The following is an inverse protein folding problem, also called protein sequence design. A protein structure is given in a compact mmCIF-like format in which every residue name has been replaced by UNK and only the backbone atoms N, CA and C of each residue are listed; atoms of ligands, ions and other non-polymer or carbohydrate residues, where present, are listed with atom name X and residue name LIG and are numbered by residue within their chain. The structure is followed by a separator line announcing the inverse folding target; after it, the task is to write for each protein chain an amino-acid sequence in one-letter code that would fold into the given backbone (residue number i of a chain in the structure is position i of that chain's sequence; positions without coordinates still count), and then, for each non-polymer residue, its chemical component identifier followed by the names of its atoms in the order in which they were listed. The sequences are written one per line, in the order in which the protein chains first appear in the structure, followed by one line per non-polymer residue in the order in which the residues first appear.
data_IF_145147429585
#
_entry.id   IF_145147429585
#
_cell.length_a   1.000
_cell.length_b   1.000
_cell.length_c   1.000
_cell.angle_alpha   90.00
_cell.angle_beta   90.00
_cell.angle_gamma   90.00
#
_symmetry.space_group_name_H-M   'P 1'
#
loop_
_entity.id
_entity.type
_entity.pdbx_description
1 polymer ?
#
# COMPACT_ATOMS: atom_id res chain seq x y z
N UNK A 1 -11.71 20.76 6.52
CA UNK A 1 -11.68 20.90 5.86
C UNK A 1 -10.96 20.83 5.36
N UNK A 2 -10.85 20.31 4.59
CA UNK A 2 -10.59 20.10 4.69
C UNK A 2 -10.33 20.12 3.29
N UNK A 3 -9.94 20.46 3.26
CA UNK A 3 -9.44 19.83 1.48
C UNK A 3 -8.46 19.24 1.25
N UNK A 4 -7.57 18.87 2.59
CA UNK A 4 -6.30 17.83 2.19
C UNK A 4 -6.81 16.52 1.91
N UNK A 5 -6.10 15.71 0.41
CA UNK A 5 -6.23 14.56 -0.01
C UNK A 5 -5.37 13.56 0.47
N UNK A 6 -6.59 12.48 0.97
CA UNK A 6 -5.52 11.40 1.48
C UNK A 6 -4.43 11.21 0.10
N UNK A 7 -3.27 10.51 0.44
CA UNK A 7 -2.51 10.24 -0.30
C UNK A 7 -2.26 8.79 0.29
N UNK A 8 -1.59 8.21 -1.29
CA UNK A 8 -1.42 6.58 -1.49
C UNK A 8 -0.14 6.56 -1.88
N UNK A 9 0.08 5.52 -1.42
CA UNK A 9 1.72 4.99 -2.11
C UNK A 9 1.77 3.80 -2.32
N UNK A 10 1.50 3.63 -3.82
CA UNK A 10 1.61 2.28 -4.52
C UNK A 10 2.96 1.66 -4.84
N UNK A 11 3.50 0.50 -5.03
CA UNK A 11 4.75 0.35 -4.96
C UNK A 11 4.42 -1.06 -5.82
N UNK A 12 4.70 -0.79 -7.02
CA UNK A 12 4.39 -2.68 -7.96
C UNK A 12 6.00 -2.34 -8.91
N UNK A 13 6.38 -3.04 -9.20
CA UNK A 13 7.14 -3.03 -10.39
C UNK A 13 6.37 -3.42 -11.80
N UNK A 14 5.67 -3.27 -12.12
CA UNK A 14 4.13 -3.33 -13.12
C UNK A 14 3.27 -1.90 -13.26
N UNK A 15 4.50 -1.45 -14.45
CA UNK A 15 4.00 -0.39 -14.78
C UNK A 15 2.86 0.04 -15.25
N UNK A 16 2.26 -0.64 -15.97
CA UNK A 16 0.74 -0.80 -16.36
C UNK A 16 -0.34 -0.82 -15.40
N UNK A 17 0.40 -1.89 -13.94
CA UNK A 17 -0.92 -1.74 -13.27
C UNK A 17 -0.47 -0.30 -11.90
N UNK A 18 0.57 0.23 -12.24
CA UNK A 18 0.50 1.51 -11.32
C UNK A 18 -0.19 2.63 -11.75
N UNK A 19 -0.04 2.23 -13.20
CA UNK A 19 -0.59 3.31 -14.17
C UNK A 19 -2.08 3.70 -13.81
N UNK A 20 -2.58 2.27 -13.98
CA UNK A 20 -4.43 2.32 -14.10
C UNK A 20 -4.38 2.86 -12.58
N UNK A 21 -4.08 2.04 -11.53
CA UNK A 21 -4.07 2.47 -10.18
C UNK A 21 -4.28 3.83 -9.95
N UNK A 22 -3.19 4.27 -10.60
CA UNK A 22 -3.23 6.01 -10.20
C UNK A 22 -4.08 6.89 -10.97
N UNK A 23 -4.88 6.50 -12.12
CA UNK A 23 -6.01 6.80 -12.76
C UNK A 23 -7.13 6.75 -11.90
N UNK A 24 -7.13 5.47 -11.56
CA UNK A 24 -8.69 5.28 -10.81
C UNK A 24 -8.33 6.05 -9.05
N UNK A 25 -7.40 5.94 -8.91
CA UNK A 25 -7.23 6.48 -7.48
C UNK A 25 -7.33 7.94 -7.68
N UNK A 26 -6.71 8.97 -7.98
CA UNK A 26 -6.85 10.21 -8.62
C UNK A 26 -8.30 10.53 -9.27
N UNK A 27 -8.92 9.46 -9.73
CA UNK A 27 -10.21 10.48 -10.11
C UNK A 27 -11.27 9.92 -9.27
N UNK A 28 -10.55 9.54 -7.59
CA UNK A 28 -11.46 9.19 -6.52
C UNK A 28 -11.02 10.20 -5.87
N UNK A 29 -9.72 11.02 -5.88
CA UNK A 29 -10.01 12.43 -5.14
C UNK A 29 -8.44 11.66 -4.34
N UNK A 30 -7.06 10.77 -4.53
CA UNK A 30 -6.85 10.50 -3.55
C UNK A 30 -5.30 11.15 -4.39
N UNK A 31 -4.82 11.59 -3.55
CA UNK A 31 -3.38 11.78 -4.26
C UNK A 31 -2.13 9.91 -4.49
N UNK A 32 -1.31 10.77 -5.44
CA UNK A 32 -0.99 9.00 -5.16
C UNK A 32 0.85 9.46 -5.73
N UNK A 33 1.90 8.12 -4.85
CA UNK A 33 2.91 8.54 -4.85
C UNK A 33 3.14 7.10 -5.37
N UNK A 34 4.30 6.87 -6.61
CA UNK A 34 4.45 5.33 -6.79
C UNK A 34 5.88 5.09 -6.73
N UNK A 35 6.23 3.67 -6.28
CA UNK A 35 7.24 3.37 -6.15
C UNK A 35 7.45 2.16 -7.14
N UNK A 36 8.94 1.92 -7.79
CA UNK A 36 8.59 0.15 -8.74
C UNK A 36 9.59 -0.47 -8.10
N UNK A 37 10.12 -0.61 -6.41
CA UNK A 37 10.94 -1.42 -6.13
C UNK A 37 10.82 -1.00 -4.67
N UNK A 38 11.72 -1.73 -3.87
CA UNK A 38 11.70 -1.66 -2.27
C UNK A 38 12.34 -0.56 -1.60
N UNK A 39 13.26 -0.21 -2.29
CA UNK A 39 14.32 1.04 -1.76
C UNK A 39 13.71 1.98 -1.67
N UNK A 40 13.07 2.10 -3.15
CA UNK A 40 11.82 3.39 -3.41
C UNK A 40 11.11 3.64 -2.86
N UNK A 41 10.17 2.57 -2.44
CA UNK A 41 9.55 2.15 -1.65
C UNK A 41 9.67 3.45 -0.53
N UNK A 42 10.82 2.59 0.02
CA UNK A 42 11.22 2.87 1.72
C UNK A 42 11.21 4.56 1.50
N UNK A 43 11.86 4.93 1.23
CA UNK A 43 12.42 6.33 0.71
C UNK A 43 11.10 7.47 0.70
N UNK A 44 10.36 6.77 -0.46
CA UNK A 44 8.96 7.63 -0.76
C UNK A 44 8.01 7.71 0.67
N UNK A 45 7.89 6.44 1.01
CA UNK A 45 7.34 6.53 2.42
C UNK A 45 7.49 7.78 3.60
N UNK A 46 9.12 7.61 3.67
CA UNK A 46 9.39 8.66 4.78
C UNK A 46 9.04 9.46 4.36
N UNK A 47 9.26 10.32 2.93
CA UNK A 47 9.01 11.47 2.60
C UNK A 47 8.03 12.36 2.55
N UNK A 48 6.91 10.94 1.90
CA UNK A 48 5.54 11.76 1.85
C UNK A 48 4.80 11.07 2.76
N UNK A 49 4.92 10.62 3.73
CA UNK A 49 4.43 10.19 4.93
C UNK A 49 2.98 9.87 4.44
N UNK A 50 2.49 8.92 3.74
CA UNK A 50 1.14 8.60 2.98
C UNK A 50 0.19 7.97 4.03
N UNK A 51 -1.35 7.66 3.45
CA UNK A 51 -2.06 7.75 4.56
C UNK A 51 -2.41 5.94 4.52
N UNK A 52 -1.70 5.47 3.58
CA UNK A 52 -1.91 4.48 2.66
C UNK A 52 -0.73 3.96 2.19
N UNK A 53 -0.40 2.73 2.67
CA UNK A 53 0.73 1.96 1.48
C UNK A 53 0.44 0.92 0.86
N UNK A 54 0.19 0.59 -0.60
CA UNK A 54 -0.22 -0.64 -1.54
C UNK A 54 1.76 -1.00 -1.77
N UNK A 55 1.76 -2.09 -1.06
CA UNK A 55 3.12 -3.15 -1.24
C UNK A 55 2.93 -4.38 -2.16
N UNK A 56 3.29 -4.34 -3.35
CA UNK A 56 3.43 -5.93 -3.93
C UNK A 56 4.43 -6.82 -3.11
N UNK A 57 4.13 -7.73 -3.16
CA UNK A 57 5.20 -8.70 -2.31
C UNK A 57 6.14 -9.30 -3.23
N UNK A 58 5.88 -8.81 -5.07
CA UNK A 58 7.30 -9.66 -4.77
C UNK A 58 8.00 -8.40 -6.00
N UNK A 59 8.77 -7.77 -5.57
CA UNK A 59 9.11 -6.96 -6.51
C UNK A 59 10.97 -6.94 -6.53
N UNK A 60 11.30 -5.90 -7.73
CA UNK A 60 12.86 -6.69 -7.81
C UNK A 60 13.30 -5.70 -6.60
N UNK A 61 15.03 -6.61 -6.09
CA UNK A 61 15.54 -5.75 -5.11
C UNK A 61 14.97 -6.10 -3.73
N UNK A 62 13.91 -6.09 -3.20
CA UNK A 62 13.48 -6.22 -2.30
C UNK A 62 12.30 -7.30 -2.00
N UNK A 63 12.30 -8.01 -0.84
CA UNK A 63 11.21 -8.73 -0.72
C UNK A 63 10.05 -8.47 0.17
N UNK A 64 8.94 -8.15 -0.79
CA UNK A 64 8.10 -7.03 0.11
C UNK A 64 7.25 -7.35 1.35
N UNK A 65 7.74 -8.54 2.05
CA UNK A 65 7.41 -8.76 3.30
C UNK A 65 8.51 -8.12 4.22
N UNK A 66 9.31 -7.92 3.79
CA UNK A 66 10.89 -7.58 4.25
C UNK A 66 10.37 -5.74 4.09
N UNK A 67 9.90 -5.42 3.40
CA UNK A 67 10.01 -4.03 3.23
C UNK A 67 8.38 -3.49 4.17
N UNK A 68 7.68 -4.45 4.38
CA UNK A 68 6.65 -4.26 5.41
C UNK A 68 7.41 -4.22 6.63
N UNK A 69 7.86 -5.15 6.99
CA UNK A 69 8.66 -5.07 8.28
C UNK A 69 9.27 -4.19 8.87
N UNK A 70 9.99 -3.21 7.40
CA UNK A 70 11.10 -1.84 7.97
C UNK A 70 10.18 -0.76 8.20
N UNK A 71 8.93 -1.05 7.74
CA UNK A 71 7.85 -0.16 7.96
C UNK A 71 7.20 -0.38 9.36
N UNK A 72 6.81 -1.16 9.61
CA UNK A 72 6.33 -1.47 10.67
C UNK A 72 7.16 -0.75 12.08
N UNK A 73 8.55 -1.66 11.65
CA UNK A 73 9.73 -0.86 12.91
C UNK A 73 9.77 0.56 12.63
N UNK A 74 9.54 1.33 11.57
CA UNK A 74 10.13 2.82 11.81
C UNK A 74 8.85 3.11 12.13
N UNK A 75 9.35 4.36 13.88
CA UNK A 75 8.26 5.29 14.09
C UNK A 75 7.27 5.78 13.52
N UNK A 76 7.87 6.31 12.47
CA UNK A 76 7.31 7.41 11.88
C UNK A 76 6.59 6.75 10.98
N UNK A 77 6.41 5.39 10.67
CA UNK A 77 5.95 4.60 9.89
C UNK A 77 4.54 3.51 10.11
N UNK A 78 5.02 3.37 11.47
CA UNK A 78 4.58 2.40 12.21
C UNK A 78 2.47 2.13 12.30
N UNK A 79 2.21 2.94 12.18
CA UNK A 79 0.95 3.67 12.18
C UNK A 79 0.02 3.75 10.96
N UNK A 80 1.03 3.79 9.70
CA UNK A 80 0.73 3.72 8.58
C UNK A 80 0.06 2.34 8.19
N UNK A 81 -1.18 1.91 7.96
CA UNK A 81 -1.47 1.12 7.38
C UNK A 81 -0.83 0.48 6.11
N UNK A 82 -0.80 -1.27 5.81
CA UNK A 82 0.11 -1.41 4.80
C UNK A 82 -0.94 -2.98 4.00
N UNK A 83 -1.22 -2.41 2.41
CA UNK A 83 -1.91 -3.22 1.68
C UNK A 83 -1.19 -4.27 1.22
N UNK A 84 -0.85 -5.59 1.25
CA UNK A 84 -0.30 -6.54 0.17
C UNK A 84 -0.94 -7.16 -0.40
N UNK A 85 -0.35 -6.79 -1.93
CA UNK A 85 -0.93 -7.31 -3.31
C UNK A 85 0.79 -8.20 -3.47
N UNK A 86 -0.21 -9.24 -4.31
CA UNK A 86 0.74 -10.54 -4.36
C UNK A 86 -0.09 -11.80 -5.37
N UNK A 87 0.94 -11.95 -6.04
CA UNK A 87 0.53 -13.08 -6.90
C UNK A 87 0.43 -14.82 -5.99
N UNK A 88 1.16 -14.39 -4.61
CA UNK A 88 1.12 -15.76 -4.13
C UNK A 88 -0.08 -16.22 -3.28
N UNK A 89 -0.94 -17.20 -3.45
CA UNK A 89 -2.05 -17.73 -2.72
C UNK A 89 -1.89 -18.32 -1.47
N UNK A 90 -0.96 -18.98 -0.90
CA UNK A 90 -0.41 -19.80 0.21
C UNK A 90 -1.22 -19.03 1.48
N UNK A 91 -1.59 -20.14 1.98
CA UNK A 91 -2.47 -20.11 3.41
C UNK A 91 -0.94 -19.16 4.08
N UNK A 92 0.20 -19.69 3.89
CA UNK A 92 1.17 -19.48 4.67
C UNK A 92 1.78 -17.85 4.43
N UNK A 93 1.34 -18.07 3.05
CA UNK A 93 2.14 -16.44 3.04
C UNK A 93 0.96 -15.20 3.35
N UNK A 94 -0.02 -15.50 4.13
CA UNK A 94 -1.35 -14.47 3.85
C UNK A 94 -0.73 -14.40 5.30
N UNK A 95 -0.98 -15.27 6.19
CA UNK A 95 -0.60 -14.98 7.78
C UNK A 95 0.60 -14.44 8.14
N UNK A 96 1.47 -15.00 7.17
CA UNK A 96 2.90 -14.13 7.28
C UNK A 96 2.40 -12.89 7.23
N UNK A 97 1.88 -12.54 6.22
CA UNK A 97 1.64 -10.96 5.98
C UNK A 97 1.20 -10.26 7.01
N UNK A 98 0.04 -10.47 7.79
CA UNK A 98 -0.38 -10.34 8.57
C UNK A 98 -0.12 -10.20 9.84
N UNK A 99 0.70 -11.34 10.09
CA UNK A 99 1.57 -11.57 11.74
C UNK A 99 2.23 -10.24 11.60
N UNK A 100 3.40 -9.62 10.01
CA UNK A 100 4.12 -8.76 10.26
C UNK A 100 3.55 -7.51 10.49
N UNK A 101 2.21 -7.55 10.40
CA UNK A 101 1.67 -5.83 10.22
C UNK A 101 0.96 -5.74 8.66
N UNK A 102 0.57 -6.41 7.89
CA UNK A 102 -0.35 -6.15 6.99
C UNK A 102 -1.84 -5.70 7.71
N UNK A 103 -2.19 -5.24 6.89
CA UNK A 103 -3.67 -4.08 7.36
C UNK A 103 -4.44 -4.80 6.43
N UNK A 104 -4.04 -5.38 5.01
CA UNK A 104 -5.02 -6.37 4.66
C UNK A 104 -4.19 -7.12 3.18
N UNK A 105 -5.01 -8.07 2.71
CA UNK A 105 -3.63 -8.79 1.64
C UNK A 105 -4.82 -9.39 0.63
N UNK A 106 -4.34 -8.83 -0.51
CA UNK A 106 -5.16 -8.32 -1.43
C UNK A 106 -4.21 -9.86 -2.83
N UNK A 107 -4.77 -10.53 -3.16
CA UNK A 107 -4.49 -11.80 -4.35
C UNK A 107 -4.86 -11.30 -5.82
N UNK A 108 -3.43 -11.05 -5.96
CA UNK A 108 -3.67 -10.91 -7.94
C UNK A 108 -3.96 -11.91 -8.60
N UNK A 109 -4.81 -12.22 -9.42
CA UNK A 109 -5.55 -10.86 -10.16
C UNK A 109 -6.57 -10.18 -9.35
N UNK A 110 -6.52 -8.75 -9.00
CA UNK A 110 -8.01 -8.74 -8.68
C UNK A 110 -8.64 -7.69 -9.31
N UNK A 111 -10.05 -7.21 -8.69
CA UNK A 111 -10.77 -6.29 -8.94
C UNK A 111 -10.30 -4.76 -8.71
N UNK A 112 -9.91 -4.02 -9.59
CA UNK A 112 -9.77 -2.64 -9.27
C UNK A 112 -10.59 -2.30 -7.88
N UNK A 113 -11.88 -2.40 -8.71
CA UNK A 113 -12.87 -1.50 -7.39
C UNK A 113 -12.74 -2.36 -5.92
N UNK A 114 -11.99 -3.66 -5.95
CA UNK A 114 -11.66 -4.47 -4.81
C UNK A 114 -11.10 -3.56 -3.90
N UNK A 115 -10.04 -3.19 -4.51
CA UNK A 115 -8.70 -2.20 -3.95
C UNK A 115 -8.85 -1.25 -3.53
N UNK A 116 -9.57 -0.25 -4.61
CA UNK A 116 -10.31 0.85 -4.23
C UNK A 116 -11.15 1.20 -2.55
N UNK A 117 -11.90 -0.12 -2.73
CA UNK A 117 -12.88 -0.07 -1.87
C UNK A 117 -12.08 -0.27 0.05
N UNK A 118 -11.22 -1.02 -0.16
CA UNK A 118 -10.26 -1.04 0.81
C UNK A 118 -9.67 -0.03 1.12
N UNK A 119 -9.24 0.68 0.62
CA UNK A 119 -7.97 1.60 0.76
C UNK A 119 -9.27 3.20 1.48
N UNK A 120 -10.64 2.83 0.55
CA UNK A 120 -11.25 3.91 1.08
C UNK A 120 -11.97 3.56 2.70
N UNK A 121 -12.32 2.41 2.90
CA UNK A 121 -12.39 2.34 4.38
C UNK A 121 -11.11 2.55 5.48
N UNK A 122 -10.31 2.24 4.93
CA UNK A 122 -9.01 2.30 5.41
C UNK A 122 -8.12 4.07 6.01
N UNK A 123 -8.77 4.31 4.58
CA UNK A 123 -8.76 6.16 4.89
C UNK A 123 -9.80 6.66 5.71
N UNK A 124 -11.21 5.96 5.64
CA UNK A 124 -12.32 6.37 6.31
C UNK A 124 -11.92 6.15 8.04
N UNK A 125 -11.64 5.27 8.20
CA UNK A 125 -11.21 4.30 9.85
C UNK A 125 -10.19 5.68 9.82
N UNK A 126 -9.18 5.64 9.38
CA UNK A 126 -8.02 6.91 9.76
C UNK A 126 -8.72 8.18 9.78
N UNK A 127 -9.55 8.91 9.09
CA UNK A 127 -10.23 10.14 9.46
C UNK A 127 -10.89 9.90 10.83
N UNK A 128 -11.54 8.84 10.98
CA UNK A 128 -12.80 8.82 11.94
C UNK A 128 -12.21 8.78 13.36
N UNK A 129 -10.62 8.36 13.31
CA UNK A 129 -10.80 8.17 14.53
C UNK A 129 -10.35 9.52 15.63
N UNK A 130 -10.90 10.80 15.13
CA UNK A 130 -10.43 11.70 15.68
C UNK A 130 -11.21 11.86 16.74
#
# INVERSE_FOLDING_TARGET
MDGAKARILICDDDPLLLELMEFRLRAKGXDVVKAVDGAEALEKARQDAPDVVVLDAMMPKADGLEVLARIKGDPALSETPVVMLTARKGQRDIVSALDKGAXDYLVKPFIPEELLARLARLIARKSGKR
#
